data_IF_691973432813
#
_entry.id   IF_691973432813
#
_cell.length_a   1.000
_cell.length_b   1.000
_cell.length_c   1.000
_cell.angle_alpha   90.00
_cell.angle_beta   90.00
_cell.angle_gamma   90.00
#
_symmetry.space_group_name_H-M   'P 1'
#
loop_
_entity.id
_entity.type
_entity.pdbx_description
1 polymer ?
#
# COMPACT_ATOMS: atom_id res chain seq x y z
N UNK A 1 -40.73 18.49 73.91
CA UNK A 1 -40.81 19.12 73.16
C UNK A 1 -39.64 18.96 71.74
N UNK A 2 -38.39 19.61 72.68
CA UNK A 2 -37.02 20.30 71.85
C UNK A 2 -36.41 18.98 71.37
N UNK A 3 -36.16 17.50 72.30
CA UNK A 3 -35.62 16.73 71.83
C UNK A 3 -36.21 15.80 70.62
N UNK A 4 -37.80 15.83 70.17
CA UNK A 4 -38.27 15.12 69.36
C UNK A 4 -37.61 16.28 67.72
N UNK A 5 -37.27 17.48 68.22
CA UNK A 5 -36.79 18.54 67.22
C UNK A 5 -35.83 17.92 67.11
N UNK A 6 -35.00 18.18 67.48
CA UNK A 6 -32.97 17.47 67.65
C UNK A 6 -32.88 16.58 66.91
N UNK A 7 -33.72 15.59 67.16
CA UNK A 7 -33.84 14.21 66.13
C UNK A 7 -34.03 14.00 64.87
N UNK A 8 -35.22 14.74 64.63
CA UNK A 8 -36.08 15.44 63.29
C UNK A 8 -34.66 15.88 62.69
N UNK A 9 -34.06 17.22 63.14
CA UNK A 9 -32.93 17.67 62.53
C UNK A 9 -31.48 16.61 61.93
N UNK A 10 -31.31 15.85 62.98
CA UNK A 10 -30.31 15.08 62.84
C UNK A 10 -30.40 14.07 61.79
N UNK A 11 -31.72 13.52 61.78
CA UNK A 11 -32.14 12.77 60.39
C UNK A 11 -32.07 13.60 58.98
N UNK A 12 -32.77 14.73 59.16
CA UNK A 12 -32.57 16.02 57.83
C UNK A 12 -30.80 16.34 57.75
N UNK A 13 -30.12 16.24 58.01
CA UNK A 13 -28.48 16.40 58.25
C UNK A 13 -27.99 15.34 57.34
N UNK A 14 -28.34 13.71 58.26
CA UNK A 14 -27.80 12.68 57.77
C UNK A 14 -27.90 12.41 56.38
N UNK A 15 -29.76 12.79 55.82
CA UNK A 15 -30.02 12.73 54.45
C UNK A 15 -29.73 13.56 53.29
N UNK A 16 -29.35 14.69 54.36
CA UNK A 16 -28.21 15.95 53.09
C UNK A 16 -26.97 14.97 52.93
N UNK A 17 -25.96 15.12 53.59
CA UNK A 17 -24.96 14.51 53.70
C UNK A 17 -25.05 12.90 52.63
N UNK A 18 -25.73 12.22 52.41
CA UNK A 18 -26.30 11.16 52.04
C UNK A 18 -26.38 11.47 50.54
N UNK A 19 -27.18 11.96 50.37
CA UNK A 19 -27.54 12.93 49.03
C UNK A 19 -26.59 13.88 48.38
N UNK A 20 -25.74 14.15 49.42
CA UNK A 20 -24.19 14.90 48.86
C UNK A 20 -23.23 14.16 48.16
N UNK A 21 -22.92 13.23 49.42
CA UNK A 21 -22.11 11.83 48.73
C UNK A 21 -22.50 10.98 47.35
N UNK A 22 -23.60 10.93 47.71
CA UNK A 22 -24.26 10.30 45.92
C UNK A 22 -23.88 11.33 44.94
N UNK A 23 -24.61 12.54 45.16
CA UNK A 23 -23.69 13.92 44.30
C UNK A 23 -22.58 13.73 43.55
N UNK A 24 -21.53 13.78 44.87
CA UNK A 24 -20.16 13.91 44.49
C UNK A 24 -19.82 12.51 43.78
N UNK A 25 -20.48 11.48 43.84
CA UNK A 25 -19.88 10.24 43.37
C UNK A 25 -20.57 10.39 42.10
N UNK A 26 -21.63 10.66 42.04
CA UNK A 26 -22.16 10.53 40.44
C UNK A 26 -21.24 11.85 39.61
N UNK A 27 -20.81 13.04 40.12
CA UNK A 27 -20.31 13.96 39.28
C UNK A 27 -19.06 13.32 38.89
N UNK A 28 -18.17 12.20 40.26
CA UNK A 28 -17.01 11.62 39.91
C UNK A 28 -16.69 10.62 38.67
N UNK A 29 -18.39 10.01 38.78
CA UNK A 29 -18.43 9.28 37.45
C UNK A 29 -18.91 9.58 36.46
N UNK A 30 -19.24 10.51 36.26
CA UNK A 30 -19.22 11.50 35.30
C UNK A 30 -18.26 11.89 34.38
N UNK A 31 -17.78 12.70 35.32
CA UNK A 31 -16.03 13.06 34.90
C UNK A 31 -15.21 11.83 33.91
N UNK A 32 -15.13 10.51 34.73
CA UNK A 32 -14.32 9.76 34.69
C UNK A 32 -15.09 9.60 32.98
N UNK A 33 -16.39 9.02 32.73
CA UNK A 33 -16.81 8.88 31.34
C UNK A 33 -16.30 9.72 30.67
N UNK A 34 -16.62 10.90 30.53
CA UNK A 34 -15.89 12.51 29.79
C UNK A 34 -15.07 12.19 29.17
N UNK A 35 -13.82 11.59 29.99
CA UNK A 35 -12.66 11.61 29.47
C UNK A 35 -11.99 9.87 28.98
N UNK A 36 -12.94 8.99 28.82
CA UNK A 36 -12.86 7.87 28.19
C UNK A 36 -13.70 8.27 26.66
N UNK A 37 -14.42 9.49 27.01
CA UNK A 37 -15.52 9.47 25.78
C UNK A 37 -14.34 10.25 24.41
N UNK A 38 -13.54 11.11 25.26
CA UNK A 38 -12.63 12.00 24.80
C UNK A 38 -11.66 11.43 24.03
N UNK A 39 -11.32 10.59 24.42
CA UNK A 39 -9.83 9.68 24.50
C UNK A 39 -10.56 8.69 23.18
N UNK A 40 -11.72 8.36 23.30
CA UNK A 40 -12.42 7.52 22.20
C UNK A 40 -12.66 8.11 20.73
N UNK A 41 -12.74 9.52 21.23
CA UNK A 41 -13.23 10.65 20.16
C UNK A 41 -11.79 10.89 19.01
N UNK A 42 -10.69 11.22 20.17
CA UNK A 42 -9.47 11.42 19.60
C UNK A 42 -9.20 9.86 18.55
N UNK A 43 -9.34 9.39 19.15
CA UNK A 43 -8.82 7.77 18.22
C UNK A 43 -9.67 7.98 17.20
N UNK A 44 -10.67 8.10 17.13
CA UNK A 44 -12.10 7.69 15.94
C UNK A 44 -11.78 8.91 15.11
N UNK A 45 -11.21 10.02 15.73
CA UNK A 45 -10.36 11.27 14.36
C UNK A 45 -9.66 10.96 14.27
N UNK A 46 -8.17 10.46 14.96
CA UNK A 46 -6.66 9.91 14.38
C UNK A 46 -7.71 8.68 13.12
N UNK A 47 -7.97 7.90 12.94
CA UNK A 47 -8.26 6.56 12.13
C UNK A 47 -9.27 6.82 11.23
N UNK A 48 -10.15 8.01 11.24
CA UNK A 48 -10.48 8.50 10.25
C UNK A 48 -9.77 9.73 9.18
N UNK A 49 -9.20 10.08 10.26
CA UNK A 49 -7.93 10.81 9.10
C UNK A 49 -6.96 9.80 8.37
N UNK A 50 -6.72 8.83 9.14
CA UNK A 50 -5.69 8.00 8.70
C UNK A 50 -6.35 7.26 7.32
N UNK A 51 -7.90 6.62 7.48
CA UNK A 51 -8.54 6.41 6.20
C UNK A 51 -9.11 7.40 5.23
N UNK A 52 -9.08 8.68 5.12
CA UNK A 52 -9.45 9.70 4.43
C UNK A 52 -7.97 9.15 3.41
N UNK A 53 -6.67 9.72 4.11
CA UNK A 53 -5.26 9.61 3.44
C UNK A 53 -5.03 8.54 2.52
N UNK A 54 -5.34 7.12 2.99
CA UNK A 54 -5.65 5.75 2.66
C UNK A 54 -6.44 5.93 1.60
N UNK A 55 -7.69 6.49 1.60
CA UNK A 55 -8.79 6.76 0.35
C UNK A 55 -8.28 7.43 -1.12
N UNK A 56 -7.77 8.75 -0.27
CA UNK A 56 -7.04 9.62 -1.40
C UNK A 56 -5.86 9.08 -2.04
N UNK A 57 -4.98 8.39 -1.58
CA UNK A 57 -4.28 7.08 -2.23
C UNK A 57 -4.71 6.12 -3.13
N UNK A 58 -5.40 5.82 -2.82
CA UNK A 58 -6.88 4.99 -3.76
C UNK A 58 -7.36 5.81 -4.77
N UNK A 59 -7.98 6.62 -4.46
CA UNK A 59 -8.37 7.00 -5.69
C UNK A 59 -7.30 7.97 -6.96
N UNK A 60 -6.39 8.27 -6.38
CA UNK A 60 -5.54 8.34 -7.11
C UNK A 60 -4.69 7.42 -7.79
N UNK A 61 -4.89 6.47 -7.35
CA UNK A 61 -4.71 4.95 -8.12
C UNK A 61 -5.44 4.64 -9.26
N UNK A 62 -6.71 4.64 -8.98
CA UNK A 62 -7.51 4.60 -9.66
C UNK A 62 -7.53 5.37 -11.11
N UNK A 63 -7.59 6.99 -10.89
CA UNK A 63 -7.15 7.51 -11.57
C UNK A 63 -5.91 7.55 -12.70
N UNK A 64 -4.76 7.26 -12.09
CA UNK A 64 -3.78 6.62 -12.84
C UNK A 64 -3.69 5.32 -13.60
N UNK A 65 -4.40 4.55 -13.20
CA UNK A 65 -4.57 2.76 -13.80
C UNK A 65 -6.22 3.15 -14.68
N UNK A 66 -7.00 4.36 -14.71
CA UNK A 66 -7.81 4.79 -15.78
C UNK A 66 -7.18 5.44 -16.88
N UNK A 67 -6.01 6.31 -16.63
CA UNK A 67 -4.96 6.87 -17.33
C UNK A 67 -4.43 5.78 -18.20
N UNK A 68 -3.61 4.89 -17.69
CA UNK A 68 -3.05 3.96 -18.29
C UNK A 68 -4.10 3.19 -18.97
N UNK A 69 -5.30 2.49 -18.97
CA UNK A 69 -5.87 2.13 -19.87
C UNK A 69 -6.28 2.93 -20.74
N UNK A 70 -6.87 4.37 -20.38
CA UNK A 70 -6.59 5.06 -22.14
C UNK A 70 -5.80 5.19 -22.59
N UNK A 71 -4.38 4.89 -22.43
CA UNK A 71 -3.26 5.20 -23.39
C UNK A 71 -3.44 3.95 -24.02
N UNK A 72 -3.62 2.93 -23.42
CA UNK A 72 -3.40 1.27 -24.14
C UNK A 72 -4.55 1.34 -25.35
N UNK A 73 -5.75 2.01 -24.98
CA UNK A 73 -6.93 1.93 -25.82
C UNK A 73 -7.06 2.77 -27.13
N UNK A 74 -6.04 4.13 -26.62
CA UNK A 74 -5.91 4.87 -27.72
C UNK A 74 -4.79 3.92 -28.66
N UNK A 75 -3.41 3.16 -28.33
CA UNK A 75 -2.61 3.06 -28.81
C UNK A 75 -3.09 1.69 -29.85
N UNK A 76 -3.62 0.95 -29.25
CA UNK A 76 -4.25 -0.67 -29.48
C UNK A 76 -5.26 0.19 -31.10
N UNK A 77 -5.91 1.45 -30.80
CA UNK A 77 -7.22 2.03 -32.51
C UNK A 77 -5.71 2.23 -33.27
N UNK A 78 -4.59 2.64 -32.46
CA UNK A 78 -3.99 3.40 -33.41
C UNK A 78 -2.93 2.53 -34.32
N UNK A 79 -2.54 1.51 -33.67
CA UNK A 79 -2.35 0.12 -34.51
C UNK A 79 -2.83 -0.55 -35.49
N UNK A 80 -4.37 -0.66 -34.71
CA UNK A 80 -5.16 -1.10 -35.81
C UNK A 80 -5.66 -0.70 -37.20
N UNK A 81 -5.64 1.32 -36.82
CA UNK A 81 -5.70 2.31 -38.08
C UNK A 81 -4.58 2.02 -38.90
N UNK A 82 -3.16 1.57 -38.41
CA UNK A 82 -1.99 1.22 -39.10
C UNK A 82 -2.30 0.51 -39.97
N UNK A 83 -2.32 -1.20 -38.97
CA UNK A 83 -2.57 -2.17 -40.23
C UNK A 83 -3.78 -1.68 -41.18
N UNK A 84 -4.37 -1.49 -41.06
CA UNK A 84 -5.67 -1.31 -42.03
C UNK A 84 -5.27 -0.76 -43.33
N UNK A 85 -4.87 0.30 -42.68
CA UNK A 85 -3.88 1.29 -44.18
C UNK A 85 -2.74 0.64 -44.72
N UNK A 86 -2.06 -0.77 -44.14
CA UNK A 86 -1.22 -1.09 -44.71
C UNK A 86 -1.60 -2.36 -46.01
N UNK A 87 -2.56 -3.15 -45.12
CA UNK A 87 -3.58 -4.03 -45.95
C UNK A 87 -4.50 -3.12 -47.24
N UNK A 88 -5.16 -2.10 -46.86
CA UNK A 88 -5.50 -0.94 -47.51
C UNK A 88 -4.56 -0.71 -49.04
N UNK A 89 -3.45 -0.62 -48.66
CA UNK A 89 -2.69 -0.06 -49.42
C UNK A 89 -1.50 -1.26 -50.11
N UNK A 90 -2.10 -2.62 -50.18
CA UNK A 90 -1.15 -3.42 -50.57
C UNK A 90 0.10 -3.72 -50.09
N UNK A 91 -0.07 -3.24 -48.96
CA UNK A 91 2.06 -3.24 -48.42
C UNK A 91 1.90 -4.13 -47.38
N UNK A 92 1.60 -5.57 -47.97
CA UNK A 92 1.54 -6.86 -46.94
C UNK A 92 3.17 -7.50 -46.75
N UNK A 93 3.55 -6.93 -46.98
CA UNK A 93 5.13 -7.62 -46.69
C UNK A 93 5.46 -6.89 -45.62
N UNK A 94 5.71 -5.69 -45.55
CA UNK A 94 6.00 -4.77 -45.38
C UNK A 94 5.25 -4.80 -43.42
N UNK A 95 3.99 -4.94 -43.35
CA UNK A 95 3.41 -5.50 -42.71
C UNK A 95 3.61 -6.83 -41.92
N UNK A 96 3.70 -7.72 -42.60
CA UNK A 96 4.46 -9.46 -42.21
C UNK A 96 5.63 -9.17 -41.27
N UNK A 97 6.49 -8.41 -41.72
CA UNK A 97 7.66 -7.92 -41.21
C UNK A 97 7.75 -7.18 -39.78
N UNK A 98 6.87 -5.87 -39.54
CA UNK A 98 6.31 -5.81 -38.84
C UNK A 98 6.11 -6.49 -37.68
N UNK A 99 4.77 -7.15 -37.92
CA UNK A 99 4.38 -8.07 -36.90
C UNK A 99 5.48 -9.63 -37.13
N UNK A 100 6.40 -9.67 -37.42
CA UNK A 100 7.29 -10.88 -36.66
C UNK A 100 8.47 -9.84 -35.70
N UNK A 101 8.83 -8.86 -36.29
CA UNK A 101 9.54 -8.41 -35.05
C UNK A 101 9.34 -8.39 -33.77
N UNK A 102 10.55 -8.45 -32.56
CA UNK A 102 9.84 -8.46 -31.45
C UNK A 102 9.70 -6.84 -31.01
N UNK A 103 10.39 -5.73 -31.36
CA UNK A 103 10.41 -3.97 -30.71
C UNK A 103 8.94 -3.92 -30.53
N UNK A 104 7.91 -4.07 -30.93
CA UNK A 104 6.44 -3.75 -30.79
C UNK A 104 6.26 -4.05 -28.90
N UNK A 105 6.46 -5.82 -28.83
CA UNK A 105 6.68 -6.32 -27.82
C UNK A 105 7.40 -5.96 -26.37
N UNK A 106 9.02 -5.61 -26.81
CA UNK A 106 9.58 -5.31 -25.68
C UNK A 106 9.65 -3.74 -25.79
N UNK A 107 9.36 -3.05 -26.49
CA UNK A 107 9.03 -1.49 -26.04
C UNK A 107 7.88 -1.33 -25.16
N UNK A 108 7.17 -2.04 -25.32
CA UNK A 108 5.55 -2.30 -24.70
C UNK A 108 5.65 -2.88 -23.07
N UNK A 109 7.17 -3.96 -23.20
CA UNK A 109 7.48 -4.63 -22.02
C UNK A 109 8.33 -3.68 -20.90
N UNK A 110 9.00 -2.30 -21.79
CA UNK A 110 9.71 -1.66 -20.86
C UNK A 110 8.96 -0.54 -20.45
N UNK A 111 7.82 0.25 -21.13
CA UNK A 111 6.91 0.89 -20.98
C UNK A 111 5.93 0.46 -19.46
N UNK A 112 5.85 -0.86 -19.83
CA UNK A 112 4.99 -1.64 -18.70
C UNK A 112 5.79 -1.52 -17.38
N UNK A 113 7.31 -1.82 -17.19
CA UNK A 113 8.02 -1.29 -16.12
C UNK A 113 8.49 -0.55 -15.61
N UNK A 114 8.68 0.57 -16.61
CA UNK A 114 8.08 2.42 -16.12
C UNK A 114 6.99 2.42 -15.66
N UNK A 115 5.92 2.03 -15.65
CA UNK A 115 4.64 2.53 -15.57
C UNK A 115 4.59 2.00 -13.89
N UNK A 116 5.02 0.42 -13.87
CA UNK A 116 5.07 -0.02 -12.45
C UNK A 116 5.76 -0.15 -11.60
N UNK A 117 7.49 1.06 -12.07
CA UNK A 117 8.22 1.05 -11.14
C UNK A 117 7.76 2.93 -10.66
N UNK A 118 7.60 3.93 -11.66
CA UNK A 118 6.88 4.76 -10.88
C UNK A 118 5.93 5.00 -10.08
N UNK A 119 4.64 4.32 -10.82
CA UNK A 119 2.99 3.64 -9.65
C UNK A 119 3.99 3.64 -7.96
N UNK A 120 4.63 2.00 -8.14
CA UNK A 120 4.74 1.86 -6.88
C UNK A 120 5.51 2.17 -6.53
N UNK A 121 6.77 3.59 -6.51
CA UNK A 121 7.89 4.37 -5.90
C UNK A 121 6.68 5.55 -4.93
N UNK A 122 5.84 6.29 -6.13
CA UNK A 122 4.69 6.96 -5.81
C UNK A 122 4.12 6.40 -4.30
N UNK A 123 3.86 5.26 -4.06
CA UNK A 123 3.39 4.75 -2.78
C UNK A 123 3.91 4.10 -1.89
N UNK A 124 5.49 3.85 -1.80
CA UNK A 124 6.80 3.32 -1.60
C UNK A 124 7.66 3.99 -1.99
N UNK A 125 8.07 5.44 -1.20
CA UNK A 125 9.07 6.06 -1.50
C UNK A 125 10.87 5.61 -1.27
N UNK A 126 10.27 5.45 -0.63
CA UNK A 126 11.49 5.35 0.42
C UNK A 126 12.01 3.42 0.19
N UNK A 127 11.03 2.72 -0.76
CA UNK A 127 11.74 1.30 -0.68
C UNK A 127 12.69 0.47 -0.96
N UNK A 128 13.46 1.50 -1.95
CA UNK A 128 15.06 0.92 -2.25
C UNK A 128 15.88 1.18 -1.07
N UNK A 129 15.46 2.31 -0.17
CA UNK A 129 16.64 2.11 0.50
C UNK A 129 16.26 1.08 2.00
N UNK A 130 14.76 1.55 2.48
CA UNK A 130 14.04 0.63 3.42
C UNK A 130 14.27 -1.12 3.15
N UNK A 131 14.13 -1.58 1.88
CA UNK A 131 14.86 -2.84 1.32
C UNK A 131 15.91 -3.20 1.27
N UNK A 132 17.40 -2.25 1.15
CA UNK A 132 18.43 -2.12 1.15
C UNK A 132 19.09 -2.45 2.51
N UNK A 133 17.98 -1.79 3.58
CA UNK A 133 18.49 -2.07 5.16
C UNK A 133 17.88 -3.86 5.51
N UNK A 134 17.28 -4.09 4.42
CA UNK A 134 17.69 -5.98 4.94
C UNK A 134 18.43 -6.58 4.66
N UNK A 135 19.52 -5.71 3.62
CA UNK A 135 20.64 -6.78 2.96
C UNK A 135 22.09 -6.78 3.94
N UNK A 136 22.79 -7.15 4.13
CA UNK A 136 24.15 -7.31 4.08
C UNK A 136 24.88 -5.82 3.63
N UNK A 137 25.52 -5.42 4.78
CA UNK A 137 26.89 -4.02 3.72
C UNK A 137 27.09 -4.39 3.05
N UNK A 138 27.51 -4.08 2.08
CA UNK A 138 27.80 -4.63 0.51
C UNK A 138 27.05 -5.08 -0.23
N UNK A 139 25.94 -5.91 -0.05
CA UNK A 139 24.97 -6.54 -0.62
C UNK A 139 24.05 -5.56 -1.73
N UNK A 140 23.87 -4.39 -1.18
CA UNK A 140 23.00 -3.44 -1.55
C UNK A 140 22.65 -3.73 -2.98
N UNK A 141 21.23 -3.68 -3.53
CA UNK A 141 21.10 -3.28 -4.93
C UNK A 141 20.59 -1.94 -5.43
N UNK A 142 21.33 -1.26 -6.11
CA UNK A 142 21.23 -0.08 -6.61
C UNK A 142 20.86 -0.10 -8.28
N UNK A 143 19.20 0.37 -8.64
CA UNK A 143 18.84 0.79 -9.89
C UNK A 143 20.20 1.08 -10.74
N UNK A 144 20.51 0.63 -11.98
CA UNK A 144 21.74 1.29 -13.16
C UNK A 144 21.01 2.72 -13.53
N UNK A 145 22.10 3.52 -13.91
CA UNK A 145 21.78 5.45 -14.46
C UNK A 145 20.43 4.51 -15.41
N UNK A 146 19.20 5.37 -15.75
CA UNK A 146 18.10 5.13 -15.98
C UNK A 146 17.14 4.65 -15.68
N UNK A 147 17.18 3.42 -15.28
CA UNK A 147 16.30 2.78 -14.50
C UNK A 147 15.71 2.62 -13.19
N UNK A 148 14.26 3.17 -12.85
CA UNK A 148 13.90 3.35 -11.05
C UNK A 148 13.91 1.77 -10.86
N UNK A 149 13.86 0.77 -11.12
CA UNK A 149 13.85 -0.55 -10.21
C UNK A 149 14.69 -1.36 -11.02
N UNK A 150 15.69 -2.26 -10.42
CA UNK A 150 15.99 -3.65 -11.09
C UNK A 150 15.12 -4.51 -10.70
N UNK A 151 15.36 -5.67 -11.86
CA UNK A 151 14.56 -6.70 -11.86
C UNK A 151 13.90 -7.76 -10.62
N UNK A 152 15.64 -7.95 -9.68
CA UNK A 152 15.29 -7.95 -8.57
C UNK A 152 14.34 -7.52 -7.38
N UNK A 153 14.24 -5.64 -7.75
CA UNK A 153 13.61 -4.96 -6.91
C UNK A 153 12.52 -5.24 -7.10
N UNK A 154 11.73 -5.40 -8.85
CA UNK A 154 10.34 -5.67 -9.01
C UNK A 154 9.36 -6.83 -8.66
N UNK A 155 10.36 -7.58 -8.59
CA UNK A 155 10.02 -9.42 -7.85
C UNK A 155 9.50 -9.02 -6.29
N UNK A 156 10.53 -8.44 -5.60
CA UNK A 156 10.04 -8.04 -3.93
C UNK A 156 9.33 -6.54 -4.02
N UNK A 157 9.21 -5.72 -5.22
CA UNK A 157 8.13 -4.91 -5.01
C UNK A 157 6.22 -5.95 -5.23
N UNK A 158 6.26 -6.70 -6.37
CA UNK A 158 5.49 -7.99 -6.65
C UNK A 158 5.15 -8.15 -4.80
N UNK A 159 5.74 -9.07 -4.71
CA UNK A 159 5.30 -9.22 -3.16
C UNK A 159 4.97 -8.44 -2.36
N UNK A 160 5.59 -6.99 -2.06
CA UNK A 160 5.46 -6.55 -1.35
C UNK A 160 3.60 -5.81 -1.82
N UNK A 161 3.10 -5.96 -2.86
CA UNK A 161 1.78 -5.72 -3.58
C UNK A 161 1.02 -6.91 -2.96
N UNK A 162 1.28 -7.86 -2.24
CA UNK A 162 0.70 -9.07 -2.09
C UNK A 162 0.97 -10.10 -3.34
N UNK A 163 1.35 -9.70 -4.36
CA UNK A 163 1.55 -10.71 -5.54
C UNK A 163 2.56 -11.60 -4.99
N UNK A 164 2.54 -12.88 -4.52
CA UNK A 164 3.78 -13.25 -3.64
C UNK A 164 3.90 -15.13 -4.76
N UNK A 165 2.67 -15.34 -5.66
CA UNK A 165 2.47 -16.24 -6.34
C UNK A 165 3.95 -16.18 -7.65
N UNK A 166 4.96 -17.01 -7.64
CA UNK A 166 6.31 -17.07 -8.50
C UNK A 166 5.35 -17.05 -10.04
N UNK A 167 4.78 -17.82 -10.12
CA UNK A 167 3.78 -17.91 -11.51
C UNK A 167 3.20 -16.74 -12.22
N UNK A 168 2.56 -15.94 -11.25
CA UNK A 168 1.97 -14.43 -11.46
C UNK A 168 3.17 -13.48 -11.59
N UNK A 169 4.36 -13.77 -10.77
CA UNK A 169 5.23 -12.97 -11.00
C UNK A 169 5.79 -12.72 -12.44
N UNK A 170 6.42 -14.32 -12.52
CA UNK A 170 6.96 -14.90 -13.86
C UNK A 170 6.02 -14.44 -15.13
N UNK A 171 4.75 -14.53 -15.02
CA UNK A 171 3.96 -13.82 -16.63
C UNK A 171 4.17 -12.43 -16.17
N UNK A 172 4.04 -11.52 -15.32
CA UNK A 172 4.36 -10.11 -15.55
C UNK A 172 5.56 -9.76 -15.74
N UNK A 173 6.54 -10.22 -15.05
CA UNK A 173 8.10 -9.92 -15.42
C UNK A 173 8.48 -11.00 -17.14
N UNK A 174 7.70 -11.58 -17.34
CA UNK A 174 8.04 -11.91 -18.80
C UNK A 174 9.17 -13.26 -18.81
N UNK A 175 9.59 -13.33 -17.54
CA UNK A 175 10.38 -14.62 -17.04
C UNK A 175 9.81 -15.76 -16.82
N UNK A 176 10.48 -17.12 -16.86
CA UNK A 176 10.17 -18.42 -16.18
C UNK A 176 10.42 -18.57 -14.70
N UNK A 177 9.18 -19.14 -14.28
CA UNK A 177 9.18 -19.52 -13.07
C UNK A 177 10.29 -19.74 -12.60
N UNK A 178 11.02 -20.52 -12.97
CA UNK A 178 12.33 -20.88 -12.37
C UNK A 178 13.73 -19.53 -12.41
N UNK A 179 13.70 -18.79 -13.40
CA UNK A 179 14.18 -17.38 -13.23
C UNK A 179 13.82 -16.34 -12.00
N UNK A 180 12.40 -16.84 -11.36
CA UNK A 180 11.69 -16.27 -10.73
C UNK A 180 12.45 -16.52 -9.27
N UNK A 181 12.19 -18.25 -8.70
CA UNK A 181 12.50 -18.57 -7.65
C UNK A 181 13.99 -18.22 -7.79
N UNK A 182 15.19 -18.28 -8.74
CA UNK A 182 16.72 -18.18 -8.68
C UNK A 182 16.64 -16.87 -8.30
N UNK A 183 15.84 -15.55 -8.46
CA UNK A 183 16.68 -14.31 -8.20
C UNK A 183 15.62 -14.23 -7.03
N UNK A 184 15.00 -14.59 -6.25
CA UNK A 184 14.33 -14.52 -5.04
C UNK A 184 15.45 -15.66 -3.46
N UNK A 185 16.00 -16.98 -4.73
CA UNK A 185 17.07 -17.53 -3.84
C UNK A 185 18.22 -16.51 -3.31
N UNK A 186 18.03 -15.90 -4.99
CA UNK A 186 19.81 -15.04 -4.47
C UNK A 186 19.76 -13.94 -3.96
N UNK A 187 18.57 -12.96 -3.76
CA UNK A 187 18.71 -12.21 -2.44
C UNK A 187 18.25 -12.17 -1.25
N UNK A 188 17.26 -13.61 -1.24
CA UNK A 188 17.55 -14.15 0.55
C UNK A 188 18.56 -14.41 1.24
N UNK A 189 19.64 -15.21 0.04
CA UNK A 189 20.93 -15.51 0.79
C UNK A 189 21.62 -14.20 1.01
N UNK A 190 21.48 -12.99 0.35
CA UNK A 190 21.86 -11.87 1.10
C UNK A 190 21.30 -11.17 1.98
N UNK A 191 20.57 -11.54 2.81
CA UNK A 191 19.77 -10.84 3.77
C UNK A 191 20.63 -10.96 5.14
N UNK A 192 20.69 -9.63 5.87
CA UNK A 192 20.95 -9.75 6.83
C UNK A 192 20.37 -10.68 8.46
N UNK A 193 18.89 -10.69 7.68
CA UNK A 193 18.12 -11.72 8.58
C UNK A 193 17.71 -12.60 8.11
N UNK A 194 16.96 -13.67 9.19
CA UNK A 194 16.56 -14.94 8.63
C UNK A 194 15.40 -14.93 7.32
N UNK A 195 15.52 -15.96 6.50
CA UNK A 195 14.34 -15.90 5.59
C UNK A 195 13.14 -16.32 5.99
N UNK A 196 12.70 -15.89 6.85
CA UNK A 196 10.74 -16.36 7.55
C UNK A 196 10.60 -14.80 8.12
N UNK A 197 11.96 -14.23 8.08
CA UNK A 197 11.56 -12.62 9.12
C UNK A 197 11.60 -11.24 7.94
N UNK A 198 12.69 -11.94 6.53
CA UNK A 198 12.78 -11.37 5.44
C UNK A 198 11.43 -10.81 4.63
N UNK A 199 10.46 -11.84 4.15
CA UNK A 199 9.32 -11.40 3.52
C UNK A 199 8.28 -10.33 5.19
N UNK A 200 8.34 -10.94 6.27
CA UNK A 200 7.64 -10.17 6.86
C UNK A 200 8.17 -8.65 6.99
N UNK A 201 9.24 -8.50 6.86
CA UNK A 201 10.09 -7.22 7.51
C UNK A 201 9.83 -6.50 5.83
N UNK A 202 10.06 -7.12 4.76
CA UNK A 202 9.70 -6.68 3.51
C UNK A 202 8.11 -6.23 3.25
N UNK A 203 6.78 -7.18 4.36
CA UNK A 203 5.71 -6.59 4.37
C UNK A 203 5.18 -4.88 5.04
N UNK A 204 6.57 -4.78 5.60
CA UNK A 204 6.15 -3.75 7.01
C UNK A 204 6.78 -2.60 6.09
N UNK A 205 7.60 -2.63 4.89
CA UNK A 205 8.27 -1.53 4.25
C UNK A 205 6.94 -0.41 4.02
N UNK A 206 7.25 0.77 4.06
CA UNK A 206 6.52 1.96 3.92
C UNK A 206 6.52 2.89 2.78
#
# INVERSE_FOLDING_TARGET
MQEKQNDRLRLYVALVCALALLLIAALAFIWRQMERLSAARSRLEQTNRQLLVSNRIKEEYIGRFMKLCSVYIDRLDAYRRMVKKKISAGQTEELLQMVRSREVADAGLKELYVNFDSAFLSIFPDFIEQFNELLQPGEHIVPRKGELLTTELRIFALIRLGIDDSSQIAEFLRYSVNTIYNYRAKVKNKARISRDDFETRLMQIR
#
